data_IF_915783138302
#
_entry.id   IF_915783138302
#
_cell.length_a   1.000
_cell.length_b   1.000
_cell.length_c   1.000
_cell.angle_alpha   90.00
_cell.angle_beta   90.00
_cell.angle_gamma   90.00
#
_symmetry.space_group_name_H-M   'P 1'
#
loop_
_entity.id
_entity.type
_entity.pdbx_description
1 polymer ?
#
# COMPACT_ATOMS: atom_id res chain seq x y z
N UNK A 1 0.22 -21.44 -12.34
CA UNK A 1 0.84 -22.81 -13.08
C UNK A 1 -0.69 -23.63 -13.57
N UNK A 2 -1.12 -24.25 -12.31
CA UNK A 2 -1.81 -25.17 -12.43
C UNK A 2 -3.42 -24.95 -13.20
N UNK A 3 -3.93 -23.46 -12.84
CA UNK A 3 -5.10 -23.08 -13.45
C UNK A 3 -4.62 -22.71 -15.05
N UNK A 4 -3.59 -22.06 -15.75
CA UNK A 4 -2.99 -22.05 -16.92
C UNK A 4 -2.94 -23.20 -17.56
N UNK A 5 -2.29 -24.61 -17.04
CA UNK A 5 -2.25 -25.56 -17.82
C UNK A 5 -3.90 -26.20 -17.52
N UNK A 6 -4.62 -26.36 -16.70
CA UNK A 6 -6.62 -26.70 -17.04
C UNK A 6 -7.14 -26.02 -17.80
N UNK A 7 -6.79 -24.40 -17.82
CA UNK A 7 -7.17 -23.95 -19.10
C UNK A 7 -6.82 -24.07 -20.78
N UNK A 8 -5.81 -24.71 -20.97
CA UNK A 8 -4.94 -25.15 -22.56
C UNK A 8 -5.58 -26.07 -22.19
N UNK A 9 -5.36 -27.21 -21.67
CA UNK A 9 -6.29 -28.29 -21.76
C UNK A 9 -7.68 -28.38 -22.01
N UNK A 10 -8.74 -27.53 -21.32
CA UNK A 10 -9.85 -27.41 -21.62
C UNK A 10 -10.02 -26.57 -23.33
N UNK A 11 -9.08 -25.95 -23.62
CA UNK A 11 -8.79 -25.31 -25.01
C UNK A 11 -8.58 -26.46 -25.83
N UNK A 12 -7.85 -27.09 -25.86
CA UNK A 12 -7.30 -28.28 -26.93
C UNK A 12 -8.68 -29.45 -27.06
N UNK A 13 -9.44 -29.18 -25.60
CA UNK A 13 -10.23 -30.18 -25.80
C UNK A 13 -11.68 -29.85 -26.83
N UNK A 14 -12.01 -28.70 -26.68
CA UNK A 14 -12.93 -27.96 -27.23
C UNK A 14 -13.01 -27.70 -28.51
N UNK A 15 -11.68 -27.11 -28.86
CA UNK A 15 -11.44 -27.21 -30.44
C UNK A 15 -11.52 -28.94 -30.75
N UNK A 16 -10.77 -29.77 -30.33
CA UNK A 16 -11.21 -31.15 -30.96
C UNK A 16 -12.40 -31.33 -31.15
N UNK A 17 -12.92 -30.83 -30.40
CA UNK A 17 -15.23 -31.46 -30.23
C UNK A 17 -15.14 -30.40 -31.43
N UNK A 18 -15.38 -28.98 -31.30
CA UNK A 18 -15.21 -28.58 -33.03
C UNK A 18 -15.24 -29.17 -34.06
N UNK A 19 -13.98 -29.54 -34.23
CA UNK A 19 -13.69 -30.00 -35.84
C UNK A 19 -14.14 -31.78 -35.62
N UNK A 20 -14.20 -32.10 -34.82
CA UNK A 20 -15.25 -33.25 -34.73
C UNK A 20 -16.42 -32.91 -35.27
N UNK A 21 -17.81 -32.50 -34.43
CA UNK A 21 -19.08 -32.04 -35.16
C UNK A 21 -18.99 -31.04 -35.79
N UNK A 22 -18.70 -31.07 -37.13
CA UNK A 22 -18.87 -30.32 -38.11
C UNK A 22 -20.56 -30.67 -38.94
N UNK A 23 -21.42 -31.29 -38.14
CA UNK A 23 -22.30 -31.50 -38.63
C UNK A 23 -23.93 -31.18 -37.90
N UNK A 24 -23.43 -30.54 -36.58
CA UNK A 24 -24.99 -30.11 -35.63
C UNK A 24 -24.07 -28.31 -35.23
N UNK A 25 -25.12 -27.78 -36.14
CA UNK A 25 -24.92 -26.08 -36.22
C UNK A 25 -25.30 -25.63 -34.78
N UNK A 26 -26.23 -26.06 -33.57
CA UNK A 26 -26.75 -25.56 -32.84
C UNK A 26 -26.00 -26.09 -31.30
N UNK A 27 -24.89 -27.32 -31.14
CA UNK A 27 -23.70 -27.69 -30.80
C UNK A 27 -22.69 -26.87 -30.72
N UNK A 28 -22.29 -26.61 -32.39
CA UNK A 28 -21.30 -25.67 -32.47
C UNK A 28 -21.32 -24.41 -32.52
N UNK A 29 -22.45 -23.81 -32.18
CA UNK A 29 -22.60 -22.25 -31.64
C UNK A 29 -21.86 -22.27 -30.11
N UNK A 30 -22.45 -23.11 -29.17
CA UNK A 30 -21.98 -23.58 -27.81
C UNK A 30 -21.10 -23.68 -28.11
N UNK A 31 -20.45 -24.41 -28.29
CA UNK A 31 -18.91 -25.00 -27.92
C UNK A 31 -17.95 -23.94 -29.28
N UNK A 32 -18.07 -23.23 -29.46
CA UNK A 32 -17.59 -21.65 -30.30
C UNK A 32 -17.39 -20.75 -28.64
N UNK A 33 -18.73 -20.16 -28.27
CA UNK A 33 -18.70 -19.57 -27.09
C UNK A 33 -17.74 -20.16 -26.41
N UNK A 34 -18.08 -21.76 -25.69
CA UNK A 34 -17.44 -22.01 -24.76
C UNK A 34 -15.26 -21.72 -25.18
N UNK A 35 -14.93 -21.97 -25.99
CA UNK A 35 -13.82 -21.66 -26.89
C UNK A 35 -12.90 -20.46 -26.56
N UNK A 36 -14.51 -19.70 -27.45
CA UNK A 36 -13.82 -17.98 -26.86
C UNK A 36 -13.60 -17.73 -25.44
N UNK A 37 -14.67 -18.35 -24.26
CA UNK A 37 -14.23 -18.13 -22.88
C UNK A 37 -13.35 -18.35 -22.13
N UNK A 38 -13.00 -19.75 -22.49
CA UNK A 38 -11.70 -20.80 -21.93
C UNK A 38 -10.06 -20.22 -22.65
N UNK A 39 -10.54 -19.67 -24.19
CA UNK A 39 -9.05 -18.70 -24.45
C UNK A 39 -8.97 -17.41 -23.71
N UNK A 40 -9.98 -16.40 -23.42
CA UNK A 40 -10.22 -15.90 -22.90
C UNK A 40 -9.36 -15.76 -21.44
N UNK A 41 -9.83 -16.47 -20.17
CA UNK A 41 -9.46 -17.35 -19.32
C UNK A 41 -7.83 -18.08 -19.32
N UNK A 42 -7.70 -18.41 -19.96
CA UNK A 42 -5.87 -19.01 -20.51
C UNK A 42 -5.41 -17.54 -21.04
N UNK A 43 -5.45 -16.61 -21.68
CA UNK A 43 -4.86 -15.76 -21.12
C UNK A 43 -4.68 -14.65 -20.31
N UNK A 44 -5.56 -14.50 -19.86
CA UNK A 44 -5.77 -13.97 -18.11
C UNK A 44 -4.75 -14.77 -17.12
N UNK A 45 -4.88 -16.34 -17.51
CA UNK A 45 -3.95 -17.00 -16.49
C UNK A 45 -2.06 -16.75 -17.00
N UNK A 46 -2.28 -16.60 -18.66
CA UNK A 46 -0.89 -16.58 -18.67
C UNK A 46 -0.18 -15.71 -18.23
N UNK A 47 -1.19 -14.05 -18.60
CA UNK A 47 -1.07 -12.88 -18.21
C UNK A 47 -0.82 -12.99 -17.06
N UNK A 48 -1.45 -13.66 -16.21
CA UNK A 48 -0.71 -13.19 -14.84
C UNK A 48 0.39 -13.66 -14.23
N UNK A 49 0.85 -15.22 -15.00
CA UNK A 49 1.92 -15.70 -14.71
C UNK A 49 3.27 -14.81 -15.42
N UNK A 50 3.31 -14.46 -16.29
CA UNK A 50 4.25 -14.03 -17.14
C UNK A 50 4.40 -12.18 -15.95
N UNK A 51 3.35 -11.84 -16.37
CA UNK A 51 3.32 -10.45 -15.29
C UNK A 51 4.08 -10.21 -13.93
N UNK A 52 3.14 -11.43 -13.44
CA UNK A 52 3.66 -11.44 -11.85
C UNK A 52 3.88 -12.83 -11.51
N UNK A 53 5.67 -13.55 -11.94
CA UNK A 53 6.49 -14.41 -11.62
C UNK A 53 5.90 -14.36 -10.22
N UNK A 54 6.54 -15.82 -9.66
CA UNK A 54 6.53 -16.00 -7.79
C UNK A 54 7.90 -15.78 -7.53
N UNK A 55 7.22 -14.44 -6.87
CA UNK A 55 8.38 -14.23 -6.23
C UNK A 55 8.77 -14.63 -4.53
N UNK A 56 9.50 -15.06 -4.36
CA UNK A 56 10.35 -15.45 -2.97
C UNK A 56 11.04 -14.17 -2.24
N UNK A 57 9.85 -13.89 -1.20
CA UNK A 57 10.10 -12.95 -0.01
C UNK A 57 11.46 -13.35 -0.13
N UNK A 58 12.83 -12.10 0.26
CA UNK A 58 13.67 -11.83 0.54
C UNK A 58 13.81 -12.41 1.82
N UNK A 59 14.72 -13.42 2.38
CA UNK A 59 15.09 -13.65 3.74
C UNK A 59 15.24 -12.73 4.59
N UNK A 60 14.82 -12.92 5.68
CA UNK A 60 15.22 -11.74 7.01
C UNK A 60 16.77 -11.80 7.24
N UNK A 61 17.52 -10.30 7.47
CA UNK A 61 19.00 -10.91 8.19
C UNK A 61 18.56 -10.84 9.90
N UNK A 62 17.61 -10.38 10.23
CA UNK A 62 17.78 -10.35 11.62
C UNK A 62 17.51 -11.52 12.07
N UNK A 63 17.63 -11.60 13.72
CA UNK A 63 17.77 -12.73 14.51
C UNK A 63 16.47 -12.64 15.57
N UNK A 64 15.65 -11.75 15.20
CA UNK A 64 14.39 -11.70 15.63
C UNK A 64 12.85 -12.43 14.88
N UNK A 65 12.41 -13.34 15.66
CA UNK A 65 11.11 -13.56 15.18
C UNK A 65 9.98 -12.72 14.75
N UNK A 66 9.25 -12.46 13.58
CA UNK A 66 8.43 -11.35 13.67
C UNK A 66 7.07 -11.98 13.73
N UNK A 67 6.31 -11.14 14.55
CA UNK A 67 4.58 -11.13 14.61
C UNK A 67 4.29 -9.94 13.65
N UNK A 68 3.06 -9.90 13.28
CA UNK A 68 2.30 -8.95 12.97
C UNK A 68 1.34 -8.78 13.17
N UNK A 69 0.13 -7.65 13.57
CA UNK A 69 -0.62 -7.05 13.86
C UNK A 69 -1.62 -6.22 12.75
N UNK A 70 -2.74 -6.30 12.75
CA UNK A 70 -3.49 -5.18 11.87
C UNK A 70 -4.42 -4.88 12.69
N UNK A 71 -5.00 -3.54 12.97
CA UNK A 71 -5.74 -2.61 13.45
C UNK A 71 -6.30 -1.85 12.32
N UNK A 72 -7.87 -0.90 12.63
CA UNK A 72 -8.62 -0.16 11.74
C UNK A 72 -9.11 0.76 13.16
N UNK A 73 -8.91 1.71 12.58
CA UNK A 73 -8.87 3.01 13.14
C UNK A 73 -9.82 4.17 13.03
N UNK A 74 -10.89 4.58 13.70
CA UNK A 74 -11.90 5.78 13.38
C UNK A 74 -11.24 7.24 13.99
N UNK A 75 -10.93 8.00 13.06
CA UNK A 75 -10.91 9.25 13.10
C UNK A 75 -11.44 10.16 13.06
N UNK A 76 -12.11 10.27 14.65
CA UNK A 76 -13.49 11.41 15.04
C UNK A 76 -13.43 12.34 14.85
N UNK A 77 -12.39 13.09 14.69
CA UNK A 77 -11.69 14.52 14.60
C UNK A 77 -11.69 14.88 13.35
N UNK A 78 -11.86 13.68 11.87
CA UNK A 78 -11.74 14.18 10.59
C UNK A 78 -12.94 13.58 9.98
N UNK A 79 -13.63 14.34 9.29
CA UNK A 79 -15.04 13.35 8.28
C UNK A 79 -14.52 13.15 7.09
N UNK A 80 -14.78 12.01 6.44
CA UNK A 80 -14.50 11.36 4.97
C UNK A 80 -14.73 12.50 4.10
N UNK A 81 -13.79 13.03 3.27
CA UNK A 81 -13.57 13.32 2.04
C UNK A 81 -14.11 13.16 0.79
N UNK A 82 -13.85 12.19 0.42
CA UNK A 82 -13.95 11.45 -0.61
C UNK A 82 -15.37 10.92 -0.93
N UNK A 83 -16.62 10.86 0.10
CA UNK A 83 -17.56 10.56 -0.03
C UNK A 83 -18.45 11.64 0.52
N UNK A 84 -19.75 11.85 0.31
CA UNK A 84 -20.53 12.52 0.95
C UNK A 84 -21.59 12.05 1.66
N UNK A 85 -20.73 10.95 2.82
CA UNK A 85 -22.32 10.29 3.90
C UNK A 85 -21.55 10.70 5.02
N UNK A 86 -20.33 11.56 5.26
CA UNK A 86 -20.83 12.46 6.67
C UNK A 86 -19.94 11.31 7.76
N UNK A 87 -19.25 10.01 7.36
CA UNK A 87 -19.05 9.34 7.92
C UNK A 87 -17.28 9.97 8.43
N UNK A 88 -16.78 9.46 9.30
CA UNK A 88 -15.85 9.55 9.66
C UNK A 88 -14.37 9.31 9.18
N UNK A 89 -13.47 9.73 9.04
CA UNK A 89 -12.27 9.10 8.70
C UNK A 89 -11.73 7.63 9.23
N UNK A 90 -11.50 6.76 8.34
CA UNK A 90 -11.04 5.20 8.79
C UNK A 90 -10.16 5.14 8.46
N UNK A 91 -8.99 4.74 9.23
CA UNK A 91 -7.35 4.37 8.86
C UNK A 91 -7.08 3.07 9.09
N UNK A 92 -6.37 1.83 7.93
CA UNK A 92 -6.29 0.99 8.69
C UNK A 92 -4.61 0.82 8.87
N UNK A 93 -3.66 0.26 9.56
CA UNK A 93 -2.57 0.05 10.07
C UNK A 93 -1.97 -0.99 10.31
N UNK A 94 -0.75 -1.62 9.70
CA UNK A 94 -0.44 -3.34 9.93
C UNK A 94 1.19 -2.88 10.35
N UNK A 95 1.17 -3.73 11.55
CA UNK A 95 2.55 -3.74 12.46
C UNK A 95 3.22 -4.95 12.17
N UNK A 96 4.93 -4.98 12.13
CA UNK A 96 5.54 -6.05 12.27
C UNK A 96 6.54 -5.30 13.60
N UNK A 97 6.83 -6.70 14.15
CA UNK A 97 7.23 -5.93 15.22
C UNK A 97 8.09 -7.50 16.12
N UNK A 98 9.09 -7.80 17.13
CA UNK A 98 9.94 -8.56 17.13
C UNK A 98 8.98 -9.48 18.31
N UNK A 99 9.20 -11.15 18.42
CA UNK A 99 7.96 -11.26 18.94
C UNK A 99 8.43 -11.29 20.31
N UNK A 100 9.86 -11.20 20.92
CA UNK A 100 10.84 -10.75 22.49
C UNK A 100 10.61 -9.61 22.57
N UNK A 101 10.08 -9.84 24.23
CA UNK A 101 9.61 -8.30 24.22
C UNK A 101 11.21 -7.72 24.80
N UNK A 102 10.62 -6.28 24.41
CA UNK A 102 11.69 -5.14 24.66
C UNK A 102 11.29 -3.98 24.43
N UNK A 103 11.81 -3.13 24.12
CA UNK A 103 11.55 -1.36 24.10
C UNK A 103 12.79 -0.85 22.50
N UNK A 104 11.46 -1.47 21.74
CA UNK A 104 12.55 -1.02 20.06
C UNK A 104 12.07 0.39 19.60
N UNK A 105 12.66 0.63 18.62
CA UNK A 105 12.42 2.09 18.09
C UNK A 105 11.22 1.67 17.10
N UNK A 106 10.50 2.97 17.21
CA UNK A 106 9.27 3.10 15.70
C UNK A 106 9.81 3.51 14.48
N UNK A 107 9.14 2.78 13.80
CA UNK A 107 9.20 3.13 12.30
C UNK A 107 7.88 3.49 11.50
N UNK A 108 7.62 4.58 10.77
CA UNK A 108 6.04 4.52 10.13
C UNK A 108 6.57 4.42 8.50
N UNK A 109 5.60 3.40 8.23
CA UNK A 109 5.29 3.26 6.35
C UNK A 109 4.18 4.14 5.84
N UNK A 110 4.76 5.22 4.99
CA UNK A 110 3.72 5.52 3.96
C UNK A 110 3.81 5.42 2.59
N UNK A 111 2.86 4.46 2.15
CA UNK A 111 3.20 4.18 0.22
C UNK A 111 2.49 5.07 -0.11
N UNK A 112 3.12 4.86 -1.50
CA UNK A 112 3.01 5.93 -2.55
C UNK A 112 2.02 5.70 -3.34
N UNK A 113 1.00 7.04 -4.35
CA UNK A 113 -0.46 6.90 -4.86
C UNK A 113 -0.37 5.95 -5.44
N UNK A 114 -1.48 4.84 -5.10
CA UNK A 114 -2.05 3.18 -5.42
C UNK A 114 -1.23 2.56 -5.38
N UNK A 115 -0.40 2.50 -4.27
CA UNK A 115 -0.37 1.57 -2.98
C UNK A 115 -1.10 0.85 -2.75
N UNK A 116 -0.75 -0.44 -1.82
CA UNK A 116 -1.14 -0.69 -0.69
C UNK A 116 -0.40 -1.30 0.46
N UNK A 117 -1.62 -1.78 1.81
CA UNK A 117 -0.52 -1.75 2.99
C UNK A 117 0.50 -2.16 3.04
N UNK A 118 0.40 -3.40 2.61
CA UNK A 118 1.75 -4.60 1.90
C UNK A 118 2.58 -3.85 1.17
N UNK A 119 2.69 -2.79 0.47
CA UNK A 119 3.60 -2.47 -0.36
C UNK A 119 5.27 -2.67 -0.26
N UNK A 120 5.53 -2.40 1.13
CA UNK A 120 6.98 -2.97 1.73
C UNK A 120 7.22 -3.85 2.65
N UNK A 121 6.02 -4.59 2.30
CA UNK A 121 5.87 -5.59 3.47
C UNK A 121 7.24 -6.38 4.01
N UNK A 122 8.17 -6.46 2.67
CA UNK A 122 9.38 -7.20 2.88
C UNK A 122 10.68 -6.34 3.79
N UNK A 123 10.36 -4.88 3.39
CA UNK A 123 11.41 -3.96 4.26
C UNK A 123 10.93 -4.11 5.55
N UNK A 124 9.24 -3.83 6.03
CA UNK A 124 9.24 -3.79 7.11
C UNK A 124 9.02 -5.05 8.19
N UNK A 125 9.33 -6.38 7.51
CA UNK A 125 9.28 -7.32 8.14
C UNK A 125 11.08 -7.41 8.17
N UNK A 126 12.12 -7.07 7.70
CA UNK A 126 13.57 -7.10 7.52
C UNK A 126 13.91 -6.08 8.50
N UNK A 127 13.16 -4.49 8.93
CA UNK A 127 13.25 -3.93 10.09
C UNK A 127 12.71 -4.76 11.61
N UNK A 128 11.73 -5.14 11.41
CA UNK A 128 11.16 -5.62 12.32
C UNK A 128 11.90 -7.12 13.06
N UNK A 129 12.89 -7.63 11.95
CA UNK A 129 13.90 -8.93 12.75
C UNK A 129 15.05 -8.34 12.96
N UNK A 130 15.37 -7.14 12.76
CA UNK A 130 16.97 -6.41 13.55
C UNK A 130 16.19 -5.58 14.34
N UNK A 131 14.89 -5.73 15.10
CA UNK A 131 14.66 -4.84 16.43
C UNK A 131 13.91 -3.74 16.11
N UNK A 132 12.76 -3.15 15.25
CA UNK A 132 12.26 -2.29 14.96
C UNK A 132 11.45 -2.84 14.93
N UNK A 133 9.91 -1.59 15.79
CA UNK A 133 8.41 -1.98 15.23
C UNK A 133 7.89 -1.45 14.14
N UNK A 134 8.31 -1.80 13.17
CA UNK A 134 7.57 -1.00 11.81
C UNK A 134 5.96 -0.98 11.94
N UNK A 135 5.35 -0.40 11.60
CA UNK A 135 4.07 0.34 10.98
C UNK A 135 3.98 0.72 9.44
N UNK A 136 2.65 -0.04 8.82
CA UNK A 136 1.97 0.81 7.49
C UNK A 136 0.86 1.57 7.43
N UNK A 137 0.81 2.08 7.19
CA UNK A 137 -0.58 3.13 7.06
C UNK A 137 -1.13 2.72 5.59
N UNK A 138 -2.36 2.69 5.43
CA UNK A 138 -3.07 2.55 4.24
C UNK A 138 -3.78 3.87 4.18
N UNK A 139 -3.91 4.36 3.21
CA UNK A 139 -4.50 5.53 3.47
C UNK A 139 -5.82 5.62 2.35
N UNK A 140 -6.68 6.05 2.77
CA UNK A 140 -8.30 5.26 2.04
C UNK A 140 -8.31 5.80 1.02
N UNK A 141 -8.79 5.49 -0.31
CA UNK A 141 -9.34 6.43 -1.53
C UNK A 141 -7.93 6.46 -2.46
N UNK A 142 -6.52 6.75 -1.55
CA UNK A 142 -5.37 6.52 -2.41
C UNK A 142 -4.31 5.48 -2.48
N UNK A 143 -4.53 4.99 -1.90
CA UNK A 143 -4.27 3.24 -1.91
C UNK A 143 -5.20 2.80 -3.12
N UNK A 144 -4.27 1.58 -3.83
CA UNK A 144 -5.02 0.93 -4.96
C UNK A 144 -6.58 0.53 -4.40
N UNK A 145 -6.46 -0.43 -2.93
CA UNK A 145 -7.66 -0.70 -2.34
C UNK A 145 -7.07 -0.72 -0.80
N UNK A 146 -8.20 -0.65 0.44
CA UNK A 146 -7.85 -0.93 1.49
C UNK A 146 -8.95 -2.05 1.96
N UNK A 147 -8.42 -3.05 2.87
CA UNK A 147 -9.39 -3.87 3.08
C UNK A 147 -9.14 -3.97 5.20
N UNK A 148 -10.28 -3.65 5.52
CA UNK A 148 -10.18 -3.54 7.23
C UNK A 148 -10.41 -4.39 7.90
N UNK A 149 -10.26 -4.61 9.17
CA UNK A 149 -10.46 -5.95 9.69
C UNK A 149 -11.75 -6.37 9.81
N UNK A 150 -12.96 -5.89 9.07
CA UNK A 150 -13.70 -6.40 9.26
C UNK A 150 -14.10 -6.90 7.82
N UNK A 151 -13.43 -7.15 7.49
CA UNK A 151 -13.36 -7.43 5.81
C UNK A 151 -14.47 -6.07 4.52
N UNK A 152 -14.31 -4.64 5.34
CA UNK A 152 -14.71 -3.96 4.36
C UNK A 152 -13.79 -3.41 3.44
N UNK A 153 -13.80 -3.48 1.81
CA UNK A 153 -12.80 -2.80 0.97
C UNK A 153 -13.32 -1.91 1.05
N UNK A 154 -12.15 -0.74 0.78
CA UNK A 154 -12.60 0.65 0.24
C UNK A 154 -11.05 0.54 -0.66
N UNK A 155 -11.65 0.88 -2.25
CA UNK A 155 -10.99 0.91 -3.55
C UNK A 155 -10.27 2.15 -3.96
N UNK A 156 -9.02 2.37 -4.26
CA UNK A 156 -8.70 3.93 -4.88
C UNK A 156 -10.14 4.92 -5.41
N UNK A 157 -9.81 6.21 -5.18
CA UNK A 157 -10.87 7.20 -5.65
C UNK A 157 -10.13 7.21 -7.10
N UNK A 158 -10.77 7.31 -8.09
CA UNK A 158 -10.78 7.22 -9.55
C UNK A 158 -10.51 8.79 -10.14
N UNK A 159 -10.74 9.68 -9.38
CA UNK A 159 -10.44 11.21 -9.70
C UNK A 159 -9.02 11.77 -8.96
N UNK A 160 -8.84 10.54 -8.20
CA UNK A 160 -7.39 10.73 -7.39
C UNK A 160 -6.20 10.12 -8.18
N UNK A 161 -6.98 8.80 -8.96
CA UNK A 161 -5.82 8.44 -9.82
C UNK A 161 -5.52 9.43 -11.12
N UNK A 162 -7.06 9.64 -11.48
CA UNK A 162 -6.83 10.46 -13.09
C UNK A 162 -5.82 11.70 -12.76
N UNK A 163 -5.68 12.28 -11.45
CA UNK A 163 -5.00 13.51 -11.33
C UNK A 163 -3.20 13.42 -11.01
N UNK A 164 -3.15 12.27 -10.43
CA UNK A 164 -1.34 11.31 -10.56
C UNK A 164 -1.40 11.08 -11.62
N UNK A 165 -1.93 10.40 -12.85
CA UNK A 165 -2.10 10.27 -13.70
C UNK A 165 -1.35 11.14 -14.94
N UNK A 166 -2.34 12.40 -14.65
CA UNK A 166 -2.71 13.59 -15.20
C UNK A 166 -1.16 14.50 -15.08
N UNK A 167 -0.74 14.30 -14.00
CA UNK A 167 0.29 15.12 -12.74
C UNK A 167 1.55 14.64 -13.45
N UNK A 168 1.71 13.63 -14.07
CA UNK A 168 3.15 13.26 -14.64
C UNK A 168 3.67 13.11 -16.04
N UNK A 169 3.78 14.63 -16.78
CA UNK A 169 3.42 14.63 -18.32
C UNK A 169 3.73 15.87 -18.83
N UNK A 170 3.71 16.69 -18.34
CA UNK A 170 4.11 17.90 -18.98
C UNK A 170 4.63 19.19 -18.24
N UNK A 171 6.03 19.17 -19.14
CA UNK A 171 7.07 20.53 -18.62
C UNK A 171 5.88 21.81 -18.83
N UNK A 172 4.71 22.48 -18.58
CA UNK A 172 4.33 23.61 -18.42
C UNK A 172 4.16 23.83 -17.02
N UNK A 173 4.62 25.53 -17.14
CA UNK A 173 4.63 26.02 -15.54
C UNK A 173 2.98 26.37 -15.19
N UNK A 174 2.64 26.49 -15.97
CA UNK A 174 1.37 26.49 -15.86
C UNK A 174 -0.02 24.92 -15.15
N UNK A 175 1.04 24.09 -15.86
CA UNK A 175 0.78 22.40 -15.24
C UNK A 175 1.26 22.22 -13.67
N UNK A 176 2.15 22.66 -13.63
CA UNK A 176 2.94 21.97 -12.69
C UNK A 176 2.36 22.70 -11.54
N UNK A 177 2.19 24.23 -11.53
CA UNK A 177 1.23 25.00 -10.30
C UNK A 177 0.20 24.27 -10.16
N UNK A 178 -0.45 23.26 -10.97
CA UNK A 178 -2.03 22.80 -10.57
C UNK A 178 -1.54 21.89 -10.38
N UNK A 179 -0.47 21.41 -10.84
CA UNK A 179 -0.07 19.65 -9.69
C UNK A 179 0.50 19.56 -8.39
N UNK A 180 1.01 20.76 -8.21
CA UNK A 180 1.76 21.54 -7.02
C UNK A 180 0.07 21.50 -6.10
N UNK A 181 -0.95 22.35 -6.51
CA UNK A 181 -1.76 22.59 -5.38
C UNK A 181 -2.47 21.22 -5.32
N UNK A 182 -2.75 20.40 -6.29
CA UNK A 182 -3.63 19.32 -5.93
C UNK A 182 -2.62 18.32 -4.99
N UNK A 183 -0.88 18.10 -5.14
CA UNK A 183 -0.44 17.78 -4.22
C UNK A 183 -0.31 18.08 -2.65
N UNK A 184 -0.72 19.18 -2.83
CA UNK A 184 -1.30 19.86 -1.36
C UNK A 184 -2.21 18.67 -0.63
N UNK A 185 -2.97 19.02 -1.45
CA UNK A 185 -4.69 18.38 -0.29
C UNK A 185 -4.27 16.69 -0.41
N UNK A 186 -3.93 16.59 -0.99
CA UNK A 186 -3.58 14.81 -1.40
C UNK A 186 -2.50 14.71 0.49
N UNK A 187 -1.72 15.34 0.36
CA UNK A 187 -0.58 15.53 1.58
C UNK A 187 -1.16 15.79 2.45
N UNK A 188 -2.36 16.89 2.57
CA UNK A 188 -3.07 17.38 3.74
C UNK A 188 -3.67 15.93 4.69
N UNK A 189 -4.37 15.15 3.29
CA UNK A 189 -5.22 14.17 4.19
C UNK A 189 -4.21 12.61 4.51
N UNK A 190 -2.95 12.29 3.86
CA UNK A 190 -2.44 11.81 4.48
C UNK A 190 -1.57 12.12 5.22
N UNK A 191 -1.09 13.34 5.24
CA UNK A 191 -0.39 13.92 6.48
C UNK A 191 -1.50 13.37 7.64
N UNK A 192 -2.94 13.93 7.50
CA UNK A 192 -3.30 13.93 8.82
C UNK A 192 -3.50 12.19 9.17
N UNK A 193 -3.59 11.40 8.41
CA UNK A 193 -3.85 10.19 8.57
C UNK A 193 -2.35 9.83 9.27
N UNK A 194 -1.30 10.03 8.69
CA UNK A 194 0.25 9.63 9.67
C UNK A 194 -0.25 10.95 10.95
N UNK A 195 -0.47 11.81 11.25
CA UNK A 195 -0.41 12.17 12.80
C UNK A 195 -1.49 11.58 13.71
N UNK A 196 -2.77 11.09 12.66
CA UNK A 196 -3.59 10.94 13.64
C UNK A 196 -2.97 9.12 13.82
N UNK A 197 -2.19 8.27 13.43
CA UNK A 197 -1.82 6.83 13.89
C UNK A 197 -0.74 7.02 14.70
N UNK A 198 0.23 8.46 14.63
CA UNK A 198 0.93 8.66 15.41
C UNK A 198 0.72 8.62 16.59
N UNK A 199 -0.32 9.56 16.62
CA UNK A 199 -0.93 9.90 18.82
C UNK A 199 -1.61 9.12 18.47
N UNK A 200 -2.27 7.84 17.93
CA UNK A 200 -2.88 6.39 18.61
C UNK A 200 -1.79 5.88 18.93
N UNK A 201 -0.66 6.02 18.01
CA UNK A 201 0.37 5.02 18.71
C UNK A 201 0.91 5.27 20.12
N UNK A 202 1.01 6.66 20.36
CA UNK A 202 1.61 7.05 21.45
C UNK A 202 0.49 6.86 22.59
N UNK A 203 -0.33 7.21 22.46
CA UNK A 203 -1.42 6.92 23.36
C UNK A 203 -1.85 5.52 24.08
N UNK A 204 -1.74 4.43 23.11
CA UNK A 204 -1.59 3.00 23.36
C UNK A 204 -0.69 2.50 24.26
N UNK A 205 0.84 3.21 23.77
CA UNK A 205 1.46 3.48 24.86
C UNK A 205 2.12 4.07 25.69
N UNK A 206 1.40 5.11 26.65
CA UNK A 206 1.22 5.26 27.54
C UNK A 206 -0.25 4.78 28.37
N UNK A 207 -0.93 4.09 28.02
CA UNK A 207 -1.89 3.30 28.62
C UNK A 207 -1.39 1.93 28.99
N UNK A 208 0.27 1.72 28.69
CA UNK A 208 0.63 0.28 28.18
C UNK A 208 -0.24 -1.04 27.90
N UNK A 209 -0.56 -0.29 26.63
CA UNK A 209 -1.24 -1.43 26.05
C UNK A 209 -0.19 -2.61 25.55
N UNK A 210 -0.79 -4.11 25.30
CA UNK A 210 -0.11 -5.36 25.03
C UNK A 210 0.32 -5.47 23.52
N UNK A 211 0.65 -6.73 23.22
CA UNK A 211 1.38 -6.41 21.60
C UNK A 211 2.24 -5.81 21.18
N UNK A 212 2.33 -4.96 19.68
CA UNK A 212 3.06 -3.98 19.04
C UNK A 212 3.49 -3.53 20.24
N UNK A 213 2.26 -2.72 21.08
CA UNK A 213 2.72 -1.16 21.93
C UNK A 213 3.24 -1.26 22.58
N UNK A 214 3.53 -2.53 23.46
CA UNK A 214 3.89 -2.59 24.93
C UNK A 214 6.08 -2.52 24.58
N UNK A 215 5.90 -2.90 22.68
CA UNK A 215 7.54 -2.85 22.42
C UNK A 215 7.90 -1.73 21.78
N UNK A 216 7.02 -0.82 22.11
CA UNK A 216 7.63 0.29 21.36
C UNK A 216 8.21 1.53 22.20
N UNK A 217 9.50 1.85 22.13
CA UNK A 217 10.31 2.79 22.40
C UNK A 217 10.00 4.72 21.91
N UNK A 218 8.48 5.15 22.70
CA UNK A 218 8.07 6.25 22.20
C UNK A 218 9.13 8.16 22.26
N UNK A 219 10.22 7.45 22.90
CA UNK A 219 11.07 8.80 22.29
C UNK A 219 12.00 8.53 21.06
N UNK A 220 11.85 6.92 20.48
CA UNK A 220 12.75 6.82 19.03
C UNK A 220 11.71 6.71 18.24
N UNK A 221 11.12 7.57 17.42
CA UNK A 221 10.54 7.42 16.31
C UNK A 221 11.02 7.65 15.06
N UNK A 222 10.51 6.92 13.73
CA UNK A 222 11.03 7.20 12.57
C UNK A 222 10.16 7.40 11.53
N UNK A 223 10.24 7.91 10.17
CA UNK A 223 9.37 8.45 9.44
C UNK A 223 9.96 8.05 8.07
N UNK A 224 9.44 6.99 7.30
CA UNK A 224 9.67 6.45 5.60
C UNK A 224 8.25 6.18 4.92
N UNK A 225 8.90 6.58 4.21
CA UNK A 225 7.48 6.52 2.65
C UNK A 225 8.26 6.17 1.26
N UNK A 226 7.45 5.97 0.39
CA UNK A 226 7.80 5.95 -1.23
C UNK A 226 7.08 6.98 -2.00
N UNK A 227 7.74 7.68 -2.84
CA UNK A 227 7.21 8.58 -3.73
C UNK A 227 6.08 9.31 -2.72
N UNK A 228 4.96 9.94 -3.05
CA UNK A 228 3.78 10.48 -1.99
C UNK A 228 4.14 10.39 -0.63
N UNK A 229 4.37 8.90 -0.33
CA UNK A 229 4.25 8.64 0.89
C UNK A 229 5.58 9.22 1.58
N UNK A 230 6.40 9.13 0.97
CA UNK A 230 7.96 10.15 1.17
C UNK A 230 8.02 11.35 1.39
N UNK A 231 7.25 12.17 0.72
CA UNK A 231 6.92 13.50 0.76
C UNK A 231 6.08 13.58 1.76
N UNK A 232 4.76 12.89 2.17
CA UNK A 232 3.82 12.92 3.15
C UNK A 232 4.82 12.64 4.53
N UNK A 233 5.83 11.67 4.38
CA UNK A 233 6.91 11.82 6.08
C UNK A 233 7.42 12.37 6.13
N UNK A 234 7.76 13.44 5.28
CA UNK A 234 8.73 14.41 5.21
C UNK A 234 8.37 15.52 6.05
N UNK A 235 6.77 15.45 5.47
CA UNK A 235 5.83 16.77 5.76
C UNK A 235 5.58 16.57 7.32
N UNK A 236 5.17 15.36 7.82
CA UNK A 236 4.81 15.17 8.94
C UNK A 236 6.12 15.50 10.11
N UNK A 237 6.94 14.72 9.93
CA UNK A 237 8.20 14.98 10.43
C UNK A 237 8.83 16.30 10.67
N UNK A 238 8.82 16.78 9.73
CA UNK A 238 9.26 18.75 9.74
C UNK A 238 8.21 19.42 10.65
N UNK A 239 6.99 19.29 10.67
CA UNK A 239 5.64 19.46 11.83
C UNK A 239 5.69 19.66 13.20
N UNK A 240 5.98 17.48 13.03
CA UNK A 240 6.23 17.34 14.73
C UNK A 240 7.72 17.27 15.13
N UNK A 241 9.14 17.91 14.38
CA UNK A 241 10.35 18.36 15.01
C UNK A 241 10.31 18.70 15.78
N UNK A 242 9.58 20.03 16.24
CA UNK A 242 9.65 20.22 17.65
C UNK A 242 8.82 19.90 18.71
N UNK A 243 8.37 18.52 18.23
CA UNK A 243 7.52 17.80 19.69
C UNK A 243 8.47 16.26 19.91
N UNK A 244 9.33 16.30 19.19
CA UNK A 244 10.18 15.34 19.84
C UNK A 244 11.23 15.61 20.57
N UNK A 245 11.07 15.83 21.82
CA UNK A 245 12.60 15.83 22.86
C UNK A 245 12.95 14.44 23.08
N UNK A 246 14.28 14.69 22.39
CA UNK A 246 15.31 13.74 22.49
C UNK A 246 16.40 13.75 21.42
N UNK A 247 17.54 14.59 21.47
CA UNK A 247 18.54 14.08 20.66
C UNK A 247 18.76 13.94 18.94
N UNK A 248 18.66 14.96 18.42
CA UNK A 248 19.38 14.79 17.06
C UNK A 248 19.20 13.79 16.07
N UNK A 249 18.28 14.44 14.98
CA UNK A 249 18.19 13.43 13.71
C UNK A 249 19.69 13.78 12.99
N UNK A 250 20.95 13.52 14.14
CA UNK A 250 22.33 13.59 13.59
C UNK A 250 22.57 12.27 12.74
N UNK A 251 22.18 11.96 11.79
CA UNK A 251 22.91 10.89 10.62
C UNK A 251 21.41 9.95 10.15
N UNK A 252 20.26 10.22 10.73
CA UNK A 252 19.10 9.28 9.70
C UNK A 252 19.45 9.95 8.68
N UNK A 253 19.59 9.73 7.49
CA UNK A 253 19.64 10.44 5.96
C UNK A 253 17.60 10.10 5.82
N UNK A 254 17.38 11.10 5.94
CA UNK A 254 15.70 11.43 5.06
C UNK A 254 16.28 11.06 4.00
N UNK A 255 16.35 9.75 3.03
CA UNK A 255 17.23 9.61 1.66
C UNK A 255 16.01 9.73 1.31
N UNK A 256 15.00 10.49 0.63
CA UNK A 256 13.71 10.30 -0.50
C UNK A 256 14.54 9.80 -1.51
N UNK A 257 14.76 8.30 -1.53
CA UNK A 257 15.02 8.21 -2.72
C UNK A 257 13.95 8.01 -3.63
N UNK A 258 13.98 9.24 -5.08
CA UNK A 258 13.22 9.44 -6.05
C UNK A 258 14.17 8.37 -6.91
N UNK A 259 13.83 7.15 -7.19
CA UNK A 259 13.82 6.69 -8.54
C UNK A 259 13.80 7.49 -9.23
N UNK A 260 14.30 8.18 -10.06
CA UNK A 260 14.63 8.70 -11.52
C UNK A 260 14.25 8.11 -12.33
N UNK A 261 12.49 8.21 -12.50
CA UNK A 261 11.71 7.93 -13.85
C UNK A 261 10.67 9.21 -13.87
N UNK A 262 11.01 10.48 -13.05
CA UNK A 262 9.69 11.50 -13.01
C UNK A 262 10.83 12.58 -13.01
N UNK A 263 11.32 13.31 -13.83
CA UNK A 263 12.47 14.79 -13.90
C UNK A 263 10.96 15.72 -13.53
N UNK A 264 10.57 15.65 -12.28
CA UNK A 264 9.96 16.53 -11.43
C UNK A 264 10.84 16.93 -10.67
N UNK A 265 10.93 18.61 -10.54
CA UNK A 265 11.85 19.08 -9.31
C UNK A 265 11.03 19.64 -7.86
N UNK A 266 10.19 18.50 -7.19
CA UNK A 266 9.69 19.62 -6.07
C UNK A 266 11.07 20.18 -5.50
N UNK A 267 10.48 21.20 -5.00
CA UNK A 267 11.51 22.74 -4.53
C UNK A 267 11.02 22.34 -2.86
N UNK A 268 10.88 21.66 -2.16
CA UNK A 268 10.64 21.86 -0.63
C UNK A 268 11.33 22.91 0.09
#
# INVERSE_FOLDING_TARGET
MIATILTAVLFIGELALIIRNTRQTKKRGLLIFLLIVTTFFFFMSLGKTILFPRYEEPRVTGEHKVLTDTYTWVDESRIETYTDTGEYRVVTVKFWYPEEEGSYPLVVFSHGAGGVLDSNASTCKELASNGYVAVAIAHPYQAAFVEDVNGKVTIVDPEFMSQVTTGNGSDDPAHEAAVYEMSKEWMEIRGGDENFVLDTILAKCEAKEEGAFGRINPDKIGLFGHSLGGATSVKVGRERSLSFRGNTLSGAAFRCEFQSGLRGSFLL
#
